data_IF_871026310420
#
_entry.id   IF_871026310420
#
_cell.length_a   1.000
_cell.length_b   1.000
_cell.length_c   1.000
_cell.angle_alpha   90.00
_cell.angle_beta   90.00
_cell.angle_gamma   90.00
#
_symmetry.space_group_name_H-M   'P 1'
#
loop_
_entity.id
_entity.type
_entity.pdbx_description
1 polymer ?
#
# COMPACT_ATOMS: atom_id res chain seq x y z
N UNK A 1 -8.18 -5.14 -15.03
CA UNK A 1 -7.46 -6.88 -14.38
C UNK A 1 -6.97 -6.34 -13.19
N UNK A 2 -7.61 -7.15 -12.18
CA UNK A 2 -7.79 -6.73 -10.77
C UNK A 2 -6.68 -7.82 -10.24
N UNK A 3 -6.08 -6.91 -8.95
CA UNK A 3 -4.75 -7.25 -8.45
C UNK A 3 -5.09 -7.35 -7.01
N UNK A 4 -4.54 -7.89 -6.15
CA UNK A 4 -4.90 -8.10 -4.47
C UNK A 4 -3.64 -7.86 -3.35
N UNK A 5 -3.63 -7.10 -2.45
CA UNK A 5 -2.65 -7.01 -1.96
C UNK A 5 -2.62 -7.22 -0.33
N UNK A 6 -2.15 -8.96 -0.03
CA UNK A 6 -2.48 -8.78 1.44
C UNK A 6 -1.71 -8.09 2.34
N UNK A 7 -2.19 -7.08 3.16
CA UNK A 7 -1.80 -5.78 4.07
C UNK A 7 -2.36 -6.10 5.35
N UNK A 8 -2.98 -6.91 5.88
CA UNK A 8 -3.71 -6.99 7.74
C UNK A 8 -2.61 -7.59 8.70
N UNK A 9 -1.48 -8.38 8.13
CA UNK A 9 -0.87 -8.40 9.05
C UNK A 9 -0.31 -7.72 10.41
N UNK A 10 0.07 -8.33 11.66
CA UNK A 10 0.46 -7.06 12.44
C UNK A 10 1.61 -6.37 13.05
N UNK A 11 2.74 -7.10 11.91
CA UNK A 11 4.39 -6.55 12.17
C UNK A 11 5.12 -6.72 13.63
N UNK A 12 4.33 -7.72 14.93
CA UNK A 12 5.10 -7.87 15.79
C UNK A 12 6.27 -7.54 15.95
N UNK A 13 6.74 -7.78 14.78
CA UNK A 13 8.54 -8.72 15.10
C UNK A 13 9.27 -7.02 14.54
N UNK A 14 8.70 -5.61 14.57
CA UNK A 14 9.42 -4.47 14.14
C UNK A 14 8.83 -3.88 15.21
N UNK A 15 7.94 -3.77 15.60
CA UNK A 15 7.37 -2.85 16.59
C UNK A 15 8.75 -2.46 17.67
N UNK A 16 8.33 -1.20 18.20
CA UNK A 16 7.11 -0.12 17.83
C UNK A 16 7.36 0.82 16.62
N UNK A 17 5.90 0.42 16.02
CA UNK A 17 5.75 1.14 14.57
C UNK A 17 4.36 2.58 15.33
N UNK A 18 4.39 3.38 14.63
CA UNK A 18 3.40 4.42 14.77
C UNK A 18 2.88 4.55 13.93
N UNK A 19 2.64 3.23 12.51
CA UNK A 19 1.85 3.14 11.72
C UNK A 19 1.63 1.35 11.21
N UNK A 20 1.36 1.50 9.91
CA UNK A 20 1.23 0.14 9.49
C UNK A 20 2.52 -0.22 8.41
N UNK A 21 3.01 -1.06 8.82
CA UNK A 21 4.25 -1.76 8.15
C UNK A 21 4.75 -1.22 6.53
N UNK A 22 3.14 -1.45 5.93
CA UNK A 22 3.12 -1.18 4.22
C UNK A 22 3.41 0.16 4.07
N UNK A 23 3.34 0.96 4.77
CA UNK A 23 3.83 2.71 4.77
C UNK A 23 5.23 2.98 5.22
N UNK A 24 5.92 1.89 5.60
CA UNK A 24 7.50 2.38 6.06
C UNK A 24 8.35 2.84 4.69
N UNK A 25 8.51 3.96 5.11
CA UNK A 25 9.65 4.59 4.30
C UNK A 25 10.77 3.74 3.72
N UNK A 26 10.87 3.42 2.74
CA UNK A 26 11.92 2.90 2.29
C UNK A 26 12.72 3.19 0.69
N UNK A 27 13.53 4.17 0.91
CA UNK A 27 14.19 4.88 -0.22
C UNK A 27 13.37 6.16 -0.91
N UNK A 28 13.45 5.89 -2.09
CA UNK A 28 13.02 6.82 -2.39
C UNK A 28 12.56 7.02 -3.95
N UNK A 29 11.75 7.70 -4.93
CA UNK A 29 11.39 7.44 -6.07
C UNK A 29 11.59 9.40 -6.60
N UNK A 30 11.83 9.24 -8.30
CA UNK A 30 11.82 10.39 -8.86
C UNK A 30 10.49 10.66 -9.01
N UNK A 31 9.89 11.78 -9.14
CA UNK A 31 8.52 12.34 -9.63
C UNK A 31 8.86 13.61 -10.45
N UNK A 32 8.76 12.99 -11.73
CA UNK A 32 9.00 14.53 -12.58
C UNK A 32 10.92 14.86 -12.39
N UNK A 33 10.83 15.81 -11.49
CA UNK A 33 11.86 16.07 -11.20
C UNK A 33 12.48 16.14 -9.70
N UNK A 34 11.22 15.89 -8.53
CA UNK A 34 11.13 15.62 -7.32
C UNK A 34 11.57 14.34 -7.36
N UNK A 35 12.59 13.89 -5.86
CA UNK A 35 12.54 12.81 -5.28
C UNK A 35 11.56 13.08 -4.64
N UNK A 36 10.54 11.95 -4.01
CA UNK A 36 10.28 11.54 -2.90
C UNK A 36 10.45 10.55 -2.03
N UNK A 37 9.77 10.26 -0.42
CA UNK A 37 9.75 9.01 0.06
C UNK A 37 8.92 8.00 -0.82
N UNK A 38 9.86 6.66 -0.60
CA UNK A 38 8.73 5.84 -1.31
C UNK A 38 8.21 4.93 0.20
N UNK A 39 6.98 5.18 0.00
CA UNK A 39 6.96 3.54 1.01
C UNK A 39 6.94 2.08 0.28
N UNK A 40 7.29 1.39 1.59
CA UNK A 40 7.48 -0.06 0.86
C UNK A 40 6.33 -0.54 0.42
N UNK A 41 5.02 -0.89 0.24
CA UNK A 41 3.85 -1.00 -0.17
C UNK A 41 3.90 -0.89 -1.72
N UNK A 42 3.92 0.61 -2.27
CA UNK A 42 4.40 1.23 -3.95
C UNK A 42 5.26 0.51 -4.33
N UNK A 43 6.43 0.14 -3.71
CA UNK A 43 7.17 -1.10 -4.84
C UNK A 43 6.66 -2.43 -5.44
N UNK A 44 5.38 -2.79 -4.66
CA UNK A 44 4.39 -3.93 -5.19
C UNK A 44 4.05 -3.43 -5.97
N UNK A 45 2.76 -2.38 -5.79
CA UNK A 45 1.15 -1.52 -6.13
C UNK A 45 2.38 -1.09 -7.57
N UNK A 46 3.17 -0.63 -8.01
CA UNK A 46 4.07 0.40 -9.07
C UNK A 46 4.19 -1.34 -9.96
N UNK A 47 4.71 -1.99 -9.40
CA UNK A 47 4.85 -3.43 -10.41
C UNK A 47 3.61 -4.11 -10.75
N UNK A 48 2.86 -3.98 -10.03
CA UNK A 48 1.39 -4.50 -10.14
C UNK A 48 0.91 -3.59 -11.89
N UNK A 49 0.69 -2.44 -11.62
CA UNK A 49 0.00 -1.24 -12.24
C UNK A 49 1.07 -1.66 -13.74
N UNK A 50 2.43 -1.40 -13.80
CA UNK A 50 3.18 -1.54 -14.70
C UNK A 50 3.01 -2.91 -15.39
N UNK A 51 2.19 -3.81 -15.25
CA UNK A 51 1.94 -5.61 -15.50
C UNK A 51 0.30 -5.21 -15.69
N UNK A 52 -0.32 -4.08 -16.04
CA UNK A 52 -1.67 -3.80 -16.60
C UNK A 52 -2.94 -3.61 -15.48
N UNK A 53 -2.80 -4.21 -14.41
CA UNK A 53 -3.84 -3.97 -12.86
C UNK A 53 -4.03 -2.61 -13.22
N UNK A 54 -5.27 -2.50 -13.13
CA UNK A 54 -5.95 -1.30 -13.42
C UNK A 54 -7.55 -1.12 -12.13
N UNK A 55 -6.83 -1.95 -10.83
CA UNK A 55 -8.03 -1.85 -10.16
C UNK A 55 -6.91 -2.88 -8.88
N UNK A 56 -6.69 -2.20 -7.80
CA UNK A 56 -6.56 -2.93 -6.33
C UNK A 56 -6.92 -3.34 -5.47
N UNK A 57 -7.35 -4.25 -4.99
CA UNK A 57 -7.58 -4.51 -3.51
C UNK A 57 -6.67 -4.80 -2.82
N UNK A 58 -6.81 -3.55 -1.29
CA UNK A 58 -5.92 -4.04 -0.48
C UNK A 58 -7.14 -4.79 0.60
N UNK A 59 -6.29 -5.82 1.09
CA UNK A 59 -6.69 -6.15 2.30
C UNK A 59 -5.78 -5.82 3.60
N UNK A 60 -7.01 -4.91 4.56
CA UNK A 60 -6.78 -4.37 5.37
C UNK A 60 -6.52 -5.22 6.79
N UNK A 61 -6.37 -4.89 8.18
CA UNK A 61 -6.69 -4.95 9.18
C UNK A 61 -7.50 -3.74 9.82
N UNK A 62 -8.84 -4.16 10.39
CA UNK A 62 -9.76 -3.02 10.81
C UNK A 62 -8.80 -1.40 11.69
N UNK A 63 -7.62 -1.62 12.16
CA UNK A 63 -6.80 -0.61 12.57
C UNK A 63 -5.93 0.08 12.02
N UNK A 64 -5.77 -0.72 10.25
CA UNK A 64 -4.84 -0.13 9.58
C UNK A 64 -5.82 0.89 8.50
N UNK A 65 -6.60 2.28 8.90
CA UNK A 65 -6.77 3.15 8.17
C UNK A 65 -5.69 4.14 7.84
N UNK A 66 -4.78 3.87 7.59
CA UNK A 66 -3.44 4.56 7.40
C UNK A 66 -3.24 4.45 5.46
N UNK A 67 -3.58 3.00 5.38
CA UNK A 67 -3.34 2.57 4.57
C UNK A 67 -4.89 2.89 3.19
N UNK A 68 -5.26 2.58 3.72
CA UNK A 68 -6.73 3.50 3.01
C UNK A 68 -6.44 5.13 2.62
N UNK A 69 -6.21 5.80 4.01
CA UNK A 69 -6.01 7.25 3.61
C UNK A 69 -4.84 7.31 2.60
N UNK A 70 -3.81 6.85 2.82
CA UNK A 70 -2.96 6.83 1.61
C UNK A 70 -3.24 6.34 0.44
N UNK A 71 -3.91 5.18 -0.04
CA UNK A 71 -3.93 4.91 -1.00
C UNK A 71 -5.68 5.16 -1.72
N UNK A 72 -6.23 5.89 -0.99
CA UNK A 72 -7.65 6.50 -1.05
C UNK A 72 -7.98 7.07 -2.79
N UNK A 73 -6.95 7.67 -3.21
CA UNK A 73 -7.19 8.06 -4.39
C UNK A 73 -6.88 7.25 -5.66
N UNK A 74 -6.46 5.89 -5.44
CA UNK A 74 -5.84 5.05 -6.16
C UNK A 74 -4.39 5.57 -6.14
N UNK A 75 -3.64 4.88 -7.40
CA UNK A 75 -2.12 4.72 -7.50
C UNK A 75 -2.00 5.06 -9.26
N UNK A 76 -1.60 5.71 -9.53
CA UNK A 76 -1.31 5.88 -11.41
C UNK A 76 -3.23 6.02 -11.93
N UNK A 77 -2.90 5.48 -12.98
CA UNK A 77 -4.36 4.79 -13.21
C UNK A 77 -5.40 3.90 -12.20
N UNK A 78 -4.50 3.37 -11.56
CA UNK A 78 -5.56 1.80 -10.93
C UNK A 78 -6.40 2.79 -9.82
N UNK A 79 -7.64 2.45 -9.59
CA UNK A 79 -8.21 2.01 -8.62
C UNK A 79 -8.09 1.60 -7.57
N UNK A 80 -8.14 2.23 -6.40
CA UNK A 80 -8.27 1.31 -5.01
C UNK A 80 -9.85 0.55 -4.82
N UNK A 81 -10.04 -0.70 -3.91
CA UNK A 81 -10.65 -1.34 -3.38
C UNK A 81 -10.35 -1.66 -1.72
N UNK A 82 -10.46 -1.50 -1.00
CA UNK A 82 -10.43 -2.02 0.76
C UNK A 82 -11.69 -3.05 0.70
N UNK A 83 -10.86 -4.30 1.77
CA UNK A 83 -11.41 -5.14 2.49
C UNK A 83 -10.73 -5.60 3.90
N UNK A 84 -11.94 -5.57 4.95
CA UNK A 84 -11.04 -5.77 5.72
C UNK A 84 -11.50 -7.06 6.73
N UNK A 85 -9.95 -7.11 6.44
CA UNK A 85 -9.51 -9.03 7.60
C UNK A 85 -10.27 -8.49 8.92
N UNK A 86 -11.01 -9.12 9.51
CA UNK A 86 -11.34 -8.97 10.61
C UNK A 86 -10.47 -9.75 12.00
N UNK A 87 -9.42 -10.91 11.29
CA UNK A 87 -8.65 -11.26 11.98
C UNK A 87 -7.05 -11.66 11.32
N UNK A 88 -6.14 -11.21 11.50
CA UNK A 88 -4.94 -11.10 10.90
C UNK A 88 -4.48 -12.92 11.01
#
# INVERSE_FOLDING_TARGET
MLGIVPAAGRGSRIQPLGFSKELLPVGSRIDGQTERPCAVSEYLVRRMVRAGVDKICFIIGSGKSDILEYYAAGYGDAAALFVVQPNP
#
